data_IF_639217854909
#
_entry.id   IF_639217854909
#
_cell.length_a   1.000
_cell.length_b   1.000
_cell.length_c   1.000
_cell.angle_alpha   90.00
_cell.angle_beta   90.00
_cell.angle_gamma   90.00
#
_symmetry.space_group_name_H-M   'P 1'
#
loop_
_entity.id
_entity.type
_entity.pdbx_description
1 polymer ?
#
# COMPACT_ATOMS: atom_id res chain seq x y z
N UNK A 1 13.64 4.15 -8.46
CA UNK A 1 13.57 5.27 -7.68
C UNK A 1 15.34 5.80 -7.98
N UNK A 2 15.90 6.73 -7.66
CA UNK A 2 17.40 6.71 -8.56
C UNK A 2 18.60 6.38 -7.87
N UNK A 3 19.14 5.88 -8.63
CA UNK A 3 20.52 4.86 -7.53
C UNK A 3 21.12 5.73 -7.45
N UNK A 4 22.52 5.50 -6.47
CA UNK A 4 22.88 6.41 -5.42
C UNK A 4 24.38 6.24 -6.94
N UNK A 5 24.74 7.54 -7.42
CA UNK A 5 26.31 7.51 -7.99
C UNK A 5 27.34 7.15 -7.50
N UNK A 6 27.66 6.98 -6.51
CA UNK A 6 28.88 7.29 -5.63
C UNK A 6 29.38 5.62 -4.79
N UNK A 7 28.18 5.02 -4.56
CA UNK A 7 28.40 3.97 -3.91
C UNK A 7 27.42 3.19 -4.73
N UNK A 8 27.68 1.07 -4.29
CA UNK A 8 27.01 0.57 -4.72
C UNK A 8 25.34 0.35 -3.71
N UNK A 9 24.66 0.35 -4.35
CA UNK A 9 24.48 -0.16 -6.06
C UNK A 9 23.89 1.26 -6.59
N UNK A 10 24.87 1.33 -7.93
CA UNK A 10 24.87 2.22 -8.78
C UNK A 10 24.09 1.73 -9.99
N UNK A 11 23.65 0.77 -10.23
CA UNK A 11 22.80 0.18 -11.28
C UNK A 11 21.28 -0.30 -10.54
N UNK A 12 20.33 -0.12 -11.61
CA UNK A 12 19.27 -1.23 -11.02
C UNK A 12 19.57 -2.66 -10.85
N UNK A 13 20.55 -3.18 -12.18
CA UNK A 13 21.08 -5.03 -11.69
C UNK A 13 22.11 -4.88 -10.26
N UNK A 14 22.66 -3.63 -9.92
CA UNK A 14 22.93 -3.64 -8.41
C UNK A 14 21.98 -3.88 -7.34
N UNK A 15 21.20 -3.39 -7.92
CA UNK A 15 19.82 -3.39 -6.81
C UNK A 15 19.13 -4.51 -6.50
N UNK A 16 19.06 -5.48 -7.72
CA UNK A 16 18.57 -6.62 -7.78
C UNK A 16 19.95 -7.83 -7.03
N UNK A 17 21.04 -7.62 -7.13
CA UNK A 17 22.41 -8.19 -6.20
C UNK A 17 22.48 -7.69 -4.75
N UNK A 18 21.83 -6.48 -4.35
CA UNK A 18 21.83 -6.55 -3.11
C UNK A 18 21.06 -6.91 -2.75
N UNK A 19 19.22 -7.21 -2.29
CA UNK A 19 18.38 -8.13 -2.66
C UNK A 19 18.53 -9.73 -2.34
N UNK A 20 19.12 -9.97 -3.32
CA UNK A 20 20.07 -11.75 -3.57
C UNK A 20 20.79 -11.65 -2.75
N UNK A 21 21.68 -10.81 -2.10
CA UNK A 21 23.30 -10.87 -0.78
C UNK A 21 22.18 -11.12 -0.04
N UNK A 22 21.21 -10.18 0.85
CA UNK A 22 20.97 -10.13 2.13
C UNK A 22 19.81 -10.94 2.44
N UNK A 23 19.26 -11.71 1.42
CA UNK A 23 17.99 -12.35 1.86
C UNK A 23 19.24 -13.85 1.56
N UNK A 24 20.21 -14.02 0.88
CA UNK A 24 21.11 -15.49 0.86
C UNK A 24 21.37 -15.53 2.45
N UNK A 25 21.81 -14.21 2.92
CA UNK A 25 22.82 -13.95 4.21
C UNK A 25 21.80 -14.35 5.01
N UNK A 26 20.47 -13.80 5.10
CA UNK A 26 19.71 -13.53 6.17
C UNK A 26 18.95 -15.87 6.20
N UNK A 27 18.94 -16.54 5.24
CA UNK A 27 18.50 -17.42 5.07
C UNK A 27 19.64 -18.36 5.97
N UNK A 28 20.86 -18.16 6.12
CA UNK A 28 22.29 -18.97 6.29
C UNK A 28 21.96 -18.60 8.33
N UNK A 29 21.72 -17.14 8.40
CA UNK A 29 21.32 -16.77 9.72
C UNK A 29 19.98 -17.16 10.09
N UNK A 30 19.05 -17.06 9.75
CA UNK A 30 18.01 -17.95 10.02
C UNK A 30 18.60 -19.56 10.75
N UNK A 31 18.75 -20.39 9.55
CA UNK A 31 19.21 -21.30 9.45
C UNK A 31 19.98 -21.86 10.77
N UNK A 32 21.34 -20.69 10.98
CA UNK A 32 22.09 -20.98 12.26
C UNK A 32 21.87 -20.77 13.26
N UNK A 33 20.42 -19.69 13.50
CA UNK A 33 19.58 -19.98 14.99
C UNK A 33 18.45 -21.49 14.96
N UNK A 34 18.15 -21.83 13.91
CA UNK A 34 17.25 -22.65 13.67
C UNK A 34 17.68 -24.06 14.22
N UNK A 35 19.41 -24.34 13.54
CA UNK A 35 19.76 -25.06 14.44
C UNK A 35 20.70 -25.27 16.09
N UNK A 36 20.67 -23.86 16.57
CA UNK A 36 21.04 -23.41 17.77
C UNK A 36 19.63 -23.72 18.96
N UNK A 37 18.97 -23.51 18.22
CA UNK A 37 17.85 -23.42 19.16
C UNK A 37 17.14 -25.26 19.32
N UNK A 38 17.04 -26.19 18.22
CA UNK A 38 17.30 -27.39 18.16
C UNK A 38 18.23 -28.67 19.01
N UNK A 39 19.82 -27.43 19.26
CA UNK A 39 20.33 -28.48 19.97
C UNK A 39 20.06 -28.13 21.80
N UNK A 40 18.67 -27.10 21.80
CA UNK A 40 18.49 -27.12 23.29
C UNK A 40 19.37 -26.03 23.98
N UNK A 41 19.62 -25.11 22.95
CA UNK A 41 20.57 -24.43 23.72
C UNK A 41 22.21 -24.63 25.02
N UNK A 42 22.40 -25.93 24.78
CA UNK A 42 23.01 -25.89 25.81
C UNK A 42 24.21 -25.48 25.68
N UNK A 43 24.93 -24.85 24.53
CA UNK A 43 26.19 -23.74 24.66
C UNK A 43 26.02 -22.68 24.30
N UNK A 44 25.63 -21.81 25.42
CA UNK A 44 25.44 -20.02 24.89
C UNK A 44 26.39 -19.51 24.30
N UNK A 45 27.61 -20.43 24.57
CA UNK A 45 29.10 -19.65 23.46
C UNK A 45 29.11 -19.82 22.24
N UNK A 46 28.15 -21.14 21.92
CA UNK A 46 27.69 -21.50 20.40
C UNK A 46 26.12 -20.57 19.55
N UNK A 47 25.83 -19.60 20.61
CA UNK A 47 24.85 -19.22 19.68
C UNK A 47 25.25 -17.90 18.87
N UNK A 48 24.56 -17.93 17.79
CA UNK A 48 24.65 -16.68 16.34
C UNK A 48 24.57 -15.55 17.01
N UNK A 49 25.73 -14.77 16.66
CA UNK A 49 25.40 -13.24 17.20
C UNK A 49 24.39 -12.14 16.32
N UNK A 50 23.67 -11.89 17.36
CA UNK A 50 21.96 -11.40 17.31
C UNK A 50 22.47 -10.29 16.15
N UNK A 51 22.12 -10.13 14.98
CA UNK A 51 21.99 -9.08 13.55
C UNK A 51 20.34 -8.40 13.71
N UNK A 52 20.21 -7.49 13.49
CA UNK A 52 19.15 -7.27 13.48
C UNK A 52 18.38 -6.79 12.00
N UNK A 53 19.23 -6.64 11.01
CA UNK A 53 19.14 -6.75 9.46
C UNK A 53 18.62 -7.61 9.41
N UNK A 54 19.37 -9.08 9.69
CA UNK A 54 19.45 -10.45 8.83
C UNK A 54 18.14 -10.63 9.68
N UNK A 55 18.24 -10.32 11.00
CA UNK A 55 16.53 -11.16 11.95
C UNK A 55 15.83 -10.42 11.30
N UNK A 56 15.46 -9.42 10.62
CA UNK A 56 14.50 -8.94 10.01
C UNK A 56 13.68 -9.23 8.74
N UNK A 57 14.80 -9.50 8.42
CA UNK A 57 15.00 -10.73 6.81
C UNK A 57 14.55 -11.83 6.64
N UNK A 58 14.93 -12.40 8.03
CA UNK A 58 14.35 -13.70 8.30
C UNK A 58 13.28 -13.73 8.91
N UNK A 59 12.68 -12.80 9.10
CA UNK A 59 11.23 -12.39 9.95
C UNK A 59 10.38 -12.53 8.47
N UNK A 60 10.45 -11.96 7.44
CA UNK A 60 10.24 -12.16 5.91
C UNK A 60 10.14 -13.82 5.70
N UNK A 61 11.32 -14.02 5.54
CA UNK A 61 10.81 -15.25 5.12
C UNK A 61 10.17 -16.49 5.71
N UNK A 62 10.24 -16.25 6.98
CA UNK A 62 9.32 -17.11 7.78
C UNK A 62 7.80 -16.31 7.96
N UNK A 63 7.33 -15.55 6.89
CA UNK A 63 5.79 -14.78 7.26
C UNK A 63 5.71 -14.53 8.38
N UNK A 64 6.19 -13.65 9.06
CA UNK A 64 6.44 -13.02 10.49
C UNK A 64 6.01 -11.53 9.69
N UNK A 65 6.37 -11.32 9.11
CA UNK A 65 6.74 -9.62 8.73
C UNK A 65 6.44 -9.65 6.71
N UNK A 66 5.14 -8.66 6.72
CA UNK A 66 4.92 -7.76 5.36
C UNK A 66 6.00 -6.76 4.80
N UNK A 67 6.07 -6.95 3.53
CA UNK A 67 7.02 -5.96 2.53
C UNK A 67 6.21 -5.59 1.80
N UNK A 68 5.63 -4.16 2.00
CA UNK A 68 5.76 -3.46 1.20
C UNK A 68 6.74 -2.83 -0.43
N UNK A 69 6.77 -2.72 -1.40
CA UNK A 69 8.08 -2.44 -2.29
C UNK A 69 7.27 -1.09 -3.06
N UNK A 70 8.05 -0.12 -2.74
CA UNK A 70 7.64 1.08 -3.80
C UNK A 70 8.09 0.60 -5.21
N UNK A 71 7.78 0.57 -6.46
CA UNK A 71 8.10 0.79 -7.94
C UNK A 71 7.45 1.57 -8.82
N UNK A 72 8.04 1.65 -9.76
CA UNK A 72 7.22 2.19 -10.96
C UNK A 72 6.79 1.57 -11.98
N UNK A 73 8.30 1.25 -13.00
CA UNK A 73 7.94 0.50 -14.21
C UNK A 73 8.12 -1.23 -13.87
N UNK A 74 7.78 -1.31 -15.23
CA UNK A 74 7.58 -3.03 -15.36
C UNK A 74 8.55 -4.23 -15.00
N UNK A 75 10.04 -3.93 -15.79
CA UNK A 75 11.11 -4.48 -14.87
C UNK A 75 11.66 -4.26 -13.65
N UNK A 76 11.17 -2.90 -13.08
CA UNK A 76 11.75 -3.23 -11.35
C UNK A 76 10.47 -4.41 -10.34
N UNK A 77 9.41 -4.35 -11.06
CA UNK A 77 8.24 -5.37 -10.36
C UNK A 77 8.78 -6.82 -10.62
N UNK A 78 8.89 -7.07 -11.88
CA UNK A 78 9.21 -8.41 -12.35
C UNK A 78 10.48 -8.69 -11.48
N UNK A 79 12.16 -7.63 -11.56
CA UNK A 79 13.03 -7.99 -10.46
C UNK A 79 12.78 -8.25 -9.52
N UNK A 80 12.21 -7.69 -8.88
CA UNK A 80 11.97 -8.16 -6.87
C UNK A 80 11.04 -9.20 -6.81
N UNK A 81 10.23 -9.51 -7.82
CA UNK A 81 9.03 -10.65 -7.84
C UNK A 81 10.26 -12.07 -7.85
N UNK A 82 10.67 -12.17 -9.06
CA UNK A 82 11.96 -13.30 -9.43
C UNK A 82 12.69 -13.26 -8.04
N UNK A 83 13.60 -12.40 -7.52
CA UNK A 83 14.02 -12.51 -6.43
C UNK A 83 13.42 -12.76 -5.13
N UNK A 84 12.21 -12.96 -5.02
CA UNK A 84 11.06 -13.07 -4.35
C UNK A 84 11.01 -14.55 -3.87
N UNK A 85 10.45 -14.88 -5.12
CA UNK A 85 10.10 -16.16 -6.28
C UNK A 85 11.22 -16.90 -5.72
N UNK A 86 13.03 -16.71 -6.23
CA UNK A 86 14.32 -17.54 -6.16
C UNK A 86 14.50 -17.83 -4.48
N UNK A 87 14.01 -16.57 -3.60
CA UNK A 87 14.67 -16.53 -2.56
C UNK A 87 13.45 -17.28 -1.18
N UNK A 88 12.53 -17.57 -2.23
CA UNK A 88 11.10 -18.14 -0.99
C UNK A 88 10.71 -17.29 -0.44
N UNK A 89 10.44 -15.66 -0.60
CA UNK A 89 9.95 -14.82 0.74
C UNK A 89 8.75 -14.46 -0.39
N UNK A 90 7.38 -13.80 0.20
CA UNK A 90 6.31 -13.36 -0.73
C UNK A 90 6.35 -11.55 -0.65
N UNK A 91 6.31 -10.57 -1.40
CA UNK A 91 6.39 -9.07 -1.43
C UNK A 91 4.44 -9.13 -1.32
N UNK A 92 4.30 -8.52 -0.31
CA UNK A 92 2.78 -8.79 0.08
C UNK A 92 2.04 -7.06 -1.14
N UNK A 93 2.67 -6.43 -0.88
CA UNK A 93 1.80 -4.86 -1.57
C UNK A 93 3.18 -4.17 -2.65
N UNK A 94 2.78 -4.16 -3.64
CA UNK A 94 3.69 -3.24 -4.39
C UNK A 94 3.02 -2.04 -4.56
N UNK A 95 3.71 -0.14 -4.35
CA UNK A 95 2.72 0.99 -3.84
C UNK A 95 3.40 1.45 -4.96
N UNK A 96 2.75 2.72 -5.35
CA UNK A 96 2.29 3.55 -6.56
C UNK A 96 3.00 2.62 -7.94
N UNK A 97 2.40 1.82 -8.46
CA UNK A 97 3.41 0.87 -9.99
C UNK A 97 2.03 1.39 -11.16
N UNK A 98 2.53 2.49 -11.11
CA UNK A 98 1.73 2.81 -12.81
C UNK A 98 2.21 1.82 -14.11
N UNK A 99 3.09 1.36 -13.83
CA UNK A 99 3.19 -0.14 -14.89
C UNK A 99 2.61 -1.34 -14.50
N UNK A 100 1.91 -1.71 -13.53
CA UNK A 100 1.41 -2.95 -13.08
C UNK A 100 0.87 -3.65 -14.19
N UNK A 101 -0.19 -2.67 -14.86
CA UNK A 101 -1.26 -3.38 -15.61
C UNK A 101 -0.17 -4.26 -17.09
N UNK A 102 1.12 -3.56 -17.45
CA UNK A 102 1.85 -4.90 -18.20
C UNK A 102 2.39 -6.31 -17.97
N UNK A 103 2.04 -6.29 -16.45
CA UNK A 103 2.61 -7.78 -15.71
C UNK A 103 1.31 -8.32 -14.46
N UNK A 104 0.78 -7.57 -14.95
CA UNK A 104 -0.54 -8.28 -13.96
C UNK A 104 -0.22 -9.59 -14.14
N UNK A 105 -0.86 -10.39 -15.03
CA UNK A 105 -0.38 -12.13 -14.50
C UNK A 105 0.30 -12.27 -13.93
N UNK A 106 1.81 -12.14 -13.68
CA UNK A 106 2.61 -12.35 -12.95
C UNK A 106 2.71 -11.84 -11.39
N UNK A 107 2.13 -10.54 -11.36
CA UNK A 107 1.56 -10.10 -9.52
C UNK A 107 0.72 -11.40 -9.50
N UNK A 108 -0.23 -11.66 -10.23
CA UNK A 108 -1.29 -12.40 -9.73
C UNK A 108 -0.87 -13.71 -9.52
N UNK A 109 -0.02 -14.77 -10.15
CA UNK A 109 0.95 -15.70 -10.18
C UNK A 109 1.76 -15.48 -8.97
N UNK A 110 1.97 -14.62 -8.52
CA UNK A 110 3.14 -14.57 -6.78
C UNK A 110 1.81 -14.69 -5.50
N UNK A 111 1.10 -13.50 -6.51
CA UNK A 111 -0.09 -12.87 -4.87
C UNK A 111 0.16 -12.31 -4.70
N UNK A 112 1.00 -10.88 -5.21
CA UNK A 112 0.87 -9.67 -4.67
C UNK A 112 0.11 -9.05 -4.93
N UNK A 113 -0.56 -7.90 -3.85
CA UNK A 113 -1.26 -6.97 -3.95
C UNK A 113 -1.14 -6.17 -4.28
N UNK A 114 -1.51 -4.62 -4.95
CA UNK A 114 -1.33 -3.85 -5.45
C UNK A 114 -1.60 -2.11 -4.85
N UNK A 115 -1.17 -0.95 -4.86
CA UNK A 115 -1.27 0.18 -4.40
C UNK A 115 -1.18 0.82 -5.85
N UNK A 116 -1.96 1.90 -6.35
CA UNK A 116 -1.51 2.59 -7.65
C UNK A 116 -2.46 4.15 -7.51
N UNK A 117 -1.94 5.30 -8.24
CA UNK A 117 -2.42 6.39 -8.62
C UNK A 117 -3.84 6.03 -9.36
N UNK A 118 -4.95 6.83 -9.19
CA UNK A 118 -5.87 6.30 -10.14
C UNK A 118 -5.77 7.09 -11.83
N UNK A 119 -5.33 8.12 -12.05
CA UNK A 119 -4.71 8.87 -13.31
C UNK A 119 -3.09 10.29 -13.57
N UNK A 120 -2.50 9.44 -12.59
CA UNK A 120 -0.96 10.35 -12.89
C UNK A 120 -0.53 9.31 -13.63
N UNK A 121 0.05 10.33 -14.64
CA UNK A 121 0.78 10.30 -15.77
C UNK A 121 1.67 11.69 -16.19
N UNK A 122 2.68 10.72 -16.78
CA UNK A 122 4.27 11.97 -17.63
C UNK A 122 4.24 13.33 -16.45
N UNK A 123 4.59 13.17 -15.17
CA UNK A 123 4.98 14.15 -14.77
C UNK A 123 6.40 13.79 -14.26
N UNK A 124 6.59 12.29 -14.31
CA UNK A 124 7.98 11.84 -14.58
C UNK A 124 8.18 11.14 -15.63
N UNK A 125 9.83 10.75 -15.79
CA UNK A 125 10.20 9.87 -16.68
C UNK A 125 9.93 8.38 -16.27
N UNK A 126 9.71 8.02 -15.12
CA UNK A 126 9.10 6.46 -14.69
C UNK A 126 7.86 6.30 -14.70
N UNK A 127 7.14 7.42 -15.00
CA UNK A 127 5.54 7.09 -15.24
C UNK A 127 5.40 7.80 -16.54
N UNK A 128 5.83 7.44 -17.25
CA UNK A 128 5.47 8.59 -18.65
C UNK A 128 4.54 6.91 -19.67
N UNK A 129 4.53 5.95 -19.06
CA UNK A 129 3.74 4.92 -19.95
C UNK A 129 2.47 4.25 -18.59
N UNK A 130 2.40 5.34 -17.75
CA UNK A 130 1.55 5.34 -16.86
C UNK A 130 -0.32 5.37 -17.26
N UNK A 131 -1.45 5.05 -17.27
CA UNK A 131 -2.47 4.29 -18.18
C UNK A 131 -3.60 5.22 -16.71
N UNK A 132 -4.49 5.67 -17.28
CA UNK A 132 -5.65 5.60 -16.03
C UNK A 132 -6.72 4.17 -15.81
N UNK A 133 -6.02 3.08 -17.01
CA UNK A 133 -6.70 1.44 -16.91
C UNK A 133 -5.77 0.81 -15.92
N UNK A 134 -4.92 1.36 -15.66
CA UNK A 134 -3.65 0.49 -14.26
C UNK A 134 -4.50 -0.20 -13.73
N UNK A 135 -5.62 0.34 -12.69
CA UNK A 135 -5.68 0.05 -11.78
C UNK A 135 -7.17 -1.07 -12.46
N UNK A 136 -7.76 -0.94 -12.85
CA UNK A 136 -9.19 -1.73 -13.54
C UNK A 136 -8.40 -3.02 -14.22
N UNK A 137 -7.62 -2.88 -14.85
CA UNK A 137 -6.85 -3.96 -15.68
C UNK A 137 -5.93 -5.03 -14.81
N UNK A 138 -5.18 -4.29 -13.80
CA UNK A 138 -4.71 -5.45 -12.43
C UNK A 138 -6.08 -6.20 -11.87
N UNK A 139 -7.17 -5.29 -11.44
CA UNK A 139 -8.43 -5.80 -10.84
C UNK A 139 -8.81 -7.16 -11.43
N UNK A 140 -9.35 -6.75 -13.05
CA UNK A 140 -9.99 -7.30 -14.11
C UNK A 140 -8.97 -8.70 -13.93
N UNK A 141 -7.56 -9.09 -13.73
CA UNK A 141 -6.79 -9.53 -13.31
C UNK A 141 -6.68 -10.70 -12.28
N UNK A 142 -7.65 -10.11 -11.14
CA UNK A 142 -7.97 -10.77 -9.84
C UNK A 142 -7.17 -10.17 -8.63
N UNK A 143 -6.09 -9.26 -9.02
CA UNK A 143 -4.97 -8.98 -7.78
C UNK A 143 -6.03 -8.35 -7.12
N UNK A 144 -5.68 -7.59 -5.88
CA UNK A 144 -6.78 -6.74 -4.72
C UNK A 144 -5.72 -5.48 -5.08
N UNK A 145 -6.57 -4.52 -5.58
CA UNK A 145 -6.03 -3.20 -6.05
C UNK A 145 -6.83 -2.30 -5.20
N UNK A 146 -5.68 -1.08 -4.86
CA UNK A 146 -5.84 0.20 -3.82
C UNK A 146 -5.36 1.25 -4.75
N UNK A 147 -6.41 2.53 -4.56
CA UNK A 147 -5.91 3.53 -4.80
C UNK A 147 -5.15 3.97 -4.25
N UNK A 148 -4.37 4.99 -3.80
CA UNK A 148 -3.45 6.15 -2.90
C UNK A 148 -3.15 7.51 -3.63
N UNK A 149 -3.34 8.61 -2.37
CA UNK A 149 -3.10 9.69 -3.07
C UNK A 149 -1.58 10.01 -3.23
N UNK A 150 -0.63 9.74 -2.68
CA UNK A 150 0.64 10.68 -2.38
C UNK A 150 0.40 11.82 -2.55
N UNK A 151 -0.17 12.64 -2.13
CA UNK A 151 -0.80 14.10 -2.02
C UNK A 151 -1.91 14.68 -1.00
N UNK A 152 -1.41 16.03 -0.10
CA UNK A 152 -1.95 16.08 0.54
C UNK A 152 -3.68 16.50 0.23
N UNK A 153 -3.41 17.24 -0.73
CA UNK A 153 -5.04 17.72 -1.36
C UNK A 153 -5.96 16.38 -1.74
N UNK A 154 -5.04 15.46 -2.71
CA UNK A 154 -5.94 14.37 -3.13
C UNK A 154 -6.30 13.43 -2.20
N UNK A 155 -5.50 13.46 -1.01
CA UNK A 155 -6.08 12.72 0.27
C UNK A 155 -7.17 12.79 0.51
N UNK A 156 -7.80 14.13 0.73
CA UNK A 156 -8.93 14.30 1.03
C UNK A 156 -10.19 13.62 -0.31
N UNK A 157 -9.49 13.38 -1.07
CA UNK A 157 -10.75 13.72 -2.08
C UNK A 157 -10.66 11.75 -2.89
N UNK A 158 -10.34 11.32 -1.95
CA UNK A 158 -10.04 10.01 -2.53
C UNK A 158 -11.32 8.63 -2.80
N UNK A 159 -12.58 9.60 -2.47
CA UNK A 159 -13.56 8.79 -3.09
C UNK A 159 -14.08 9.19 -4.85
N UNK A 160 -13.07 10.55 -4.98
CA UNK A 160 -13.16 10.95 -6.49
C UNK A 160 -12.13 9.85 -7.18
N UNK A 161 -11.08 9.47 -6.57
CA UNK A 161 -10.36 9.06 -7.15
C UNK A 161 -10.45 7.23 -7.54
N UNK A 162 -11.59 6.67 -6.34
CA UNK A 162 -12.14 5.42 -6.83
C UNK A 162 -13.34 5.61 -7.68
N UNK A 163 -13.74 6.78 -8.41
CA UNK A 163 -14.70 7.15 -9.33
C UNK A 163 -14.14 6.97 -10.97
N UNK A 164 -12.92 7.26 -10.68
CA UNK A 164 -11.93 6.84 -11.77
C UNK A 164 -12.06 6.04 -12.18
N UNK A 165 -12.29 4.65 -11.53
CA UNK A 165 -12.01 2.64 -12.01
C UNK A 165 -13.20 2.98 -12.57
N UNK A 166 -14.38 3.58 -12.07
CA UNK A 166 -16.06 3.47 -13.13
C UNK A 166 -15.49 4.15 -14.32
N UNK A 167 -15.10 4.98 -14.07
CA UNK A 167 -15.02 6.55 -15.32
C UNK A 167 -14.24 5.43 -16.53
N UNK A 168 -13.02 4.81 -16.15
CA UNK A 168 -12.09 4.35 -17.26
C UNK A 168 -11.93 3.04 -17.21
N UNK A 169 -12.50 2.13 -16.30
CA UNK A 169 -12.64 1.20 -16.48
C UNK A 169 -13.64 0.40 -16.17
N UNK A 170 -14.79 0.74 -16.30
CA UNK A 170 -16.07 0.55 -16.33
C UNK A 170 -16.11 -0.78 -15.33
N UNK A 171 -15.54 -0.11 -14.34
CA UNK A 171 -15.52 -1.53 -12.68
C UNK A 171 -16.51 -0.62 -12.40
N UNK A 172 -17.56 -1.77 -11.51
CA UNK A 172 -19.09 -1.37 -10.60
C UNK A 172 -18.50 -0.34 -9.59
N UNK A 173 -19.74 0.57 -9.27
CA UNK A 173 -19.33 1.55 -8.14
C UNK A 173 -19.37 0.81 -6.52
N UNK A 174 -19.73 -0.50 -6.52
CA UNK A 174 -19.72 -1.05 -5.41
C UNK A 174 -17.65 -1.81 -5.35
N UNK A 175 -17.47 -2.48 -6.23
CA UNK A 175 -15.79 -2.72 -6.91
C UNK A 175 -14.56 -1.26 -6.81
N UNK A 176 -15.29 -0.24 -7.05
CA UNK A 176 -14.41 0.86 -7.18
C UNK A 176 -14.35 1.64 -5.87
N UNK A 177 -15.24 1.71 -5.22
CA UNK A 177 -15.16 1.63 -3.70
C UNK A 177 -14.29 0.98 -2.92
N UNK A 178 -14.44 -0.35 -3.60
CA UNK A 178 -13.39 -1.28 -2.87
C UNK A 178 -11.69 -0.55 -2.66
N UNK A 179 -11.53 -0.70 -3.59
CA UNK A 179 -10.12 0.43 -3.92
C UNK A 179 -9.47 2.01 -2.63
N UNK A 180 -10.14 2.32 -2.04
CA UNK A 180 -10.02 3.43 -1.18
C UNK A 180 -10.93 2.66 0.42
N UNK A 181 -11.19 1.58 0.52
CA UNK A 181 -11.75 1.03 1.88
C UNK A 181 -11.24 -0.11 2.09
N UNK A 182 -11.94 -1.14 1.55
CA UNK A 182 -11.58 -2.59 1.83
C UNK A 182 -10.22 -2.87 1.38
N UNK A 183 -9.81 -2.96 0.38
CA UNK A 183 -8.78 -3.71 -0.16
C UNK A 183 -7.52 -2.59 1.16
N UNK A 184 -7.10 -1.40 0.73
CA UNK A 184 -6.55 -1.05 1.59
C UNK A 184 -5.75 -1.60 2.66
N UNK A 185 -7.06 -1.85 3.45
CA UNK A 185 -7.34 -2.97 4.66
C UNK A 185 -7.06 -4.37 4.57
N UNK A 186 -7.25 -4.27 3.33
CA UNK A 186 -6.86 -6.37 3.04
C UNK A 186 -5.35 -6.11 2.92
N UNK A 187 -5.05 -5.09 2.12
CA UNK A 187 -2.97 -5.01 1.93
C UNK A 187 -2.34 -4.91 3.09
N UNK A 188 -3.05 -3.83 3.94
CA UNK A 188 -2.13 -3.75 5.38
C UNK A 188 -3.16 -5.03 6.46
N UNK A 189 -3.47 -5.78 6.32
CA UNK A 189 -3.80 -7.05 7.05
C UNK A 189 -4.49 -6.54 8.30
N UNK A 190 -5.76 -5.63 8.26
CA UNK A 190 -6.62 -5.37 8.90
C UNK A 190 -7.95 -5.10 8.80
N UNK A 191 -8.51 -5.79 7.49
CA UNK A 191 -9.29 -6.33 7.15
C UNK A 191 -10.45 -7.01 8.10
N UNK A 192 -10.53 -7.18 9.45
CA UNK A 192 -10.95 -8.01 10.28
C UNK A 192 -11.34 -6.89 11.13
N UNK A 193 -10.88 -6.13 11.14
CA UNK A 193 -10.98 -4.39 11.71
C UNK A 193 -12.21 -3.71 11.15
N UNK A 194 -11.40 -3.26 10.12
CA UNK A 194 -11.69 -2.51 9.61
C UNK A 194 -12.29 -2.07 8.19
N UNK A 195 -12.08 -1.24 7.18
CA UNK A 195 -12.27 -0.71 5.50
C UNK A 195 -13.87 -1.46 5.27
N UNK A 196 -14.80 -1.91 5.79
CA UNK A 196 -16.00 -1.99 5.36
C UNK A 196 -16.95 -2.28 6.69
N UNK A 197 -18.28 -1.79 6.09
CA UNK A 197 -19.69 -1.71 7.29
C UNK A 197 -19.77 -3.05 7.77
N UNK A 198 -19.78 -3.67 8.93
CA UNK A 198 -19.84 -5.42 9.35
C UNK A 198 -20.05 -5.18 11.02
N UNK A 199 -20.53 -6.09 11.30
CA UNK A 199 -20.97 -6.41 13.31
C UNK A 199 -19.53 -6.84 13.15
N UNK A 200 -18.89 -6.30 14.03
CA UNK A 200 -17.57 -6.45 15.03
C UNK A 200 -16.83 -5.61 14.39
N UNK A 201 -16.63 -4.91 13.97
CA UNK A 201 -15.17 -4.03 13.21
C UNK A 201 -15.58 -2.74 13.64
N UNK A 202 -14.86 -2.17 13.72
CA UNK A 202 -14.56 -0.84 14.13
C UNK A 202 -15.28 0.25 13.33
N UNK A 203 -16.41 0.68 14.20
CA UNK A 203 -17.34 1.89 13.50
C UNK A 203 -16.89 2.99 12.87
N UNK A 204 -15.92 2.78 11.89
CA UNK A 204 -15.32 3.70 11.27
C UNK A 204 -16.40 4.48 9.95
N UNK A 205 -17.15 5.25 9.78
CA UNK A 205 -18.05 5.75 8.81
C UNK A 205 -18.22 7.11 8.89
N UNK A 206 -18.26 7.32 7.10
CA UNK A 206 -18.69 8.85 6.79
C UNK A 206 -20.28 8.70 6.46
N UNK A 207 -20.78 9.82 6.65
CA UNK A 207 -22.46 9.98 6.45
C UNK A 207 -21.76 11.06 5.29
N UNK A 208 -22.86 10.56 4.17
CA UNK A 208 -22.67 11.48 2.74
C UNK A 208 -23.92 12.16 2.48
N UNK A 209 -23.71 13.25 1.78
CA UNK A 209 -25.16 13.67 1.28
C UNK A 209 -25.79 13.13 0.12
N UNK A 210 -25.00 13.02 -0.77
CA UNK A 210 -25.26 12.12 -2.05
C UNK A 210 -23.99 10.65 -1.86
N UNK A 211 -24.15 10.07 -3.40
CA UNK A 211 -23.43 9.10 -3.58
C UNK A 211 -21.99 9.34 -3.53
N UNK A 212 -21.65 8.68 -2.80
CA UNK A 212 -19.45 9.08 -2.45
C UNK A 212 -19.08 9.58 -3.74
N UNK A 213 -19.12 8.58 -4.71
CA UNK A 213 -18.36 8.12 -6.39
C UNK A 213 -18.98 9.72 -6.53
N UNK A 214 -19.64 10.75 -6.45
CA UNK A 214 -20.41 12.19 -6.81
C UNK A 214 -18.95 12.92 -7.01
N UNK A 215 -18.88 13.58 -7.63
CA UNK A 215 -17.72 15.24 -7.31
C UNK A 215 -18.87 16.26 -6.58
N UNK A 216 -19.98 15.87 -6.56
CA UNK A 216 -21.16 16.95 -5.75
C UNK A 216 -21.20 16.45 -4.43
N UNK A 217 -20.49 15.01 -4.24
CA UNK A 217 -20.46 14.52 -2.51
C UNK A 217 -19.97 15.14 -1.49
N UNK A 218 -20.72 15.68 -0.75
CA UNK A 218 -19.83 16.16 0.62
C UNK A 218 -20.55 15.07 2.10
N UNK A 219 -19.49 14.80 2.93
CA UNK A 219 -19.58 13.87 3.92
C UNK A 219 -20.22 15.06 5.05
N UNK A 220 -20.85 14.61 5.36
CA UNK A 220 -21.65 15.52 6.29
C UNK A 220 -21.48 15.26 7.77
N UNK A 221 -20.69 14.00 7.90
CA UNK A 221 -20.50 13.29 9.14
C UNK A 221 -19.67 12.43 9.54
N UNK A 222 -18.27 11.83 10.30
CA UNK A 222 -17.07 11.06 10.26
C UNK A 222 -17.47 11.11 11.67
N UNK A 223 -17.59 9.57 11.68
CA UNK A 223 -17.51 8.72 12.80
C UNK A 223 -16.23 7.74 12.89
N UNK A 224 -14.94 7.79 14.08
CA UNK A 224 -14.12 6.91 14.32
C UNK A 224 -14.45 6.37 15.48
N UNK A 225 -14.63 5.05 15.40
CA UNK A 225 -14.76 3.89 16.46
C UNK A 225 -16.11 4.18 17.35
N UNK A 226 -17.30 4.93 15.95
CA UNK A 226 -18.89 5.11 16.88
C UNK A 226 -18.69 6.86 17.18
N UNK A 227 -17.07 7.42 17.32
CA UNK A 227 -17.29 8.83 17.85
C UNK A 227 -16.98 9.80 16.88
N UNK A 228 -18.41 10.81 16.84
CA UNK A 228 -18.28 11.49 16.10
C UNK A 228 -17.02 12.45 15.95
N UNK A 229 -16.30 12.43 15.01
CA UNK A 229 -15.53 13.67 14.58
C UNK A 229 -14.90 14.64 13.79
N UNK A 230 -16.34 15.11 12.88
CA UNK A 230 -16.69 15.69 12.46
C UNK A 230 -17.94 15.69 12.10
N UNK A 231 -18.52 17.14 12.03
CA UNK A 231 -20.11 17.22 11.45
C UNK A 231 -20.42 18.89 11.14
N UNK A 232 -20.88 18.46 9.91
CA UNK A 232 -20.70 19.39 9.41
C UNK A 232 -21.33 20.75 9.41
N UNK A 233 -22.20 20.29 9.98
CA UNK A 233 -23.60 21.64 10.50
C UNK A 233 -22.97 22.59 11.44
N UNK A 234 -21.89 21.49 12.58
CA UNK A 234 -21.16 22.09 14.15
C UNK A 234 -20.14 23.12 13.32
N UNK A 235 -19.48 22.14 12.10
CA UNK A 235 -18.51 23.09 11.49
C UNK A 235 -18.37 24.65 11.08
N UNK A 236 -19.88 24.87 10.44
CA UNK A 236 -20.33 26.02 9.73
C UNK A 236 -20.50 27.31 10.61
N UNK A 237 -21.09 26.17 11.96
CA UNK A 237 -21.52 27.32 13.18
C UNK A 237 -20.14 27.57 13.73
N UNK A 238 -19.38 27.10 14.24
CA UNK A 238 -17.98 27.74 14.48
C UNK A 238 -17.26 28.35 13.57
N UNK A 239 -17.08 28.33 11.89
CA UNK A 239 -16.40 29.02 11.04
C UNK A 239 -17.33 30.62 10.84
N UNK A 240 -18.93 30.39 11.22
CA UNK A 240 -19.49 31.58 11.61
C UNK A 240 -19.55 32.34 12.61
N UNK A 241 -18.93 31.56 13.97
CA UNK A 241 -18.52 32.56 15.51
C UNK A 241 -17.73 33.19 15.14
N UNK A 242 -16.12 32.41 14.42
CA UNK A 242 -15.25 32.77 13.93
C UNK A 242 -14.90 34.10 13.65
N UNK A 243 -15.47 33.61 12.27
CA UNK A 243 -15.57 35.25 11.41
C UNK A 243 -16.30 36.33 12.19
N UNK A 244 -17.29 36.07 12.87
CA UNK A 244 -17.98 37.41 13.99
C UNK A 244 -16.94 37.81 14.66
N UNK A 245 -16.17 37.29 15.57
CA UNK A 245 -15.27 37.60 16.23
C UNK A 245 -13.69 38.08 16.01
N UNK A 246 -13.39 37.68 14.50
CA UNK A 246 -12.35 38.21 13.82
C UNK A 246 -12.70 39.43 13.63
N UNK A 247 -13.86 39.50 13.12
CA UNK A 247 -14.72 41.23 12.44
C UNK A 247 -14.43 41.80 13.86
N UNK A 248 -14.59 41.34 14.80
CA UNK A 248 -14.56 42.26 15.97
C UNK A 248 -13.47 42.64 17.06
N UNK A 249 -12.50 41.61 16.05
CA UNK A 249 -11.07 42.02 16.79
C UNK A 249 -9.90 42.99 15.56
N UNK A 250 -10.25 43.29 14.53
CA UNK A 250 -9.37 44.21 13.35
C UNK A 250 -10.52 44.99 13.29
#
# INVERSE_FOLDING_TARGET
GNVNPTRFPQTRMGVEQVFTDYFQRAKEYDLAWKKFNASGKKDKAKAPRTDLELQTLAEILNNKRFITCHSYVQSEILMLLNVADKMGFKVNTYTHILEGYKVADKMKEHGVGASTFSDWWAYKFEVNDAIPQNGPIMHNHGLVVAYNSDDAEMSRRLNQEAAKAVKYGNISEEEAWKFVTLNPAKLLHIDDKVGSIKVGKDADVVLWNNNPLSIYAKAEKTLIEGVVYFDSQVDEAKRAANAKERAELI
#
